data_IF_457262826721
#
_entry.id   IF_457262826721
#
_cell.length_a   1.000
_cell.length_b   1.000
_cell.length_c   1.000
_cell.angle_alpha   90.00
_cell.angle_beta   90.00
_cell.angle_gamma   90.00
#
_symmetry.space_group_name_H-M   'P 1'
#
loop_
_entity.id
_entity.type
_entity.pdbx_description
1 polymer ?
#
# COMPACT_ATOMS: atom_id res chain seq x y z
N UNK A 1 40.40 23.48 -37.69
CA UNK A 1 41.09 22.66 -36.52
C UNK A 1 40.91 23.36 -35.61
N UNK A 2 40.41 22.96 -34.37
CA UNK A 2 40.28 23.15 -33.13
C UNK A 2 38.49 22.88 -32.41
N UNK A 3 38.37 22.08 -31.54
CA UNK A 3 37.37 21.66 -31.20
C UNK A 3 37.63 22.37 -29.65
N UNK A 4 36.19 22.90 -29.20
CA UNK A 4 37.09 23.02 -27.30
C UNK A 4 35.08 22.53 -27.22
N UNK A 5 35.04 21.56 -26.31
CA UNK A 5 33.70 21.11 -25.60
C UNK A 5 32.88 22.08 -24.96
N UNK A 6 31.92 22.35 -25.01
CA UNK A 6 31.19 22.40 -23.93
C UNK A 6 30.29 21.19 -22.97
N UNK A 7 30.96 21.78 -21.63
CA UNK A 7 30.56 20.46 -20.76
C UNK A 7 29.23 21.05 -20.32
N UNK A 8 28.06 20.72 -19.88
CA UNK A 8 26.74 20.57 -19.64
C UNK A 8 26.67 20.05 -18.20
N UNK A 9 27.06 21.16 -16.75
CA UNK A 9 26.56 21.02 -15.64
C UNK A 9 24.74 20.26 -15.54
N UNK A 10 24.57 19.03 -14.98
CA UNK A 10 23.32 18.98 -14.71
C UNK A 10 22.88 19.33 -13.33
N UNK A 11 22.16 20.75 -13.18
CA UNK A 11 21.95 21.05 -11.47
C UNK A 11 20.75 19.78 -11.41
N UNK A 12 21.14 19.32 -10.01
CA UNK A 12 19.80 18.18 -9.60
C UNK A 12 18.97 19.18 -9.13
N UNK A 13 17.87 19.81 -9.41
CA UNK A 13 16.87 20.88 -8.57
C UNK A 13 16.19 19.51 -7.67
N UNK A 14 16.57 19.75 -6.21
CA UNK A 14 15.55 18.99 -5.21
C UNK A 14 14.30 19.71 -5.16
N UNK A 15 13.14 19.17 -5.06
CA UNK A 15 11.79 20.02 -5.20
C UNK A 15 11.71 19.90 -3.30
N UNK A 16 11.72 21.43 -3.61
CA UNK A 16 11.51 22.12 -2.12
C UNK A 16 10.31 21.60 -1.67
N UNK A 17 9.08 21.76 -2.16
CA UNK A 17 8.01 20.83 -1.64
C UNK A 17 7.90 19.49 -0.65
N UNK A 18 9.26 18.74 -1.12
CA UNK A 18 9.26 17.68 -0.32
C UNK A 18 9.92 17.76 0.83
N UNK A 19 10.72 18.60 0.87
CA UNK A 19 11.29 19.28 2.03
C UNK A 19 10.73 19.69 3.03
N UNK A 20 9.83 20.17 2.50
CA UNK A 20 8.63 21.02 3.67
C UNK A 20 7.54 20.18 3.51
N UNK A 21 7.07 19.15 3.22
CA UNK A 21 6.60 18.18 3.82
C UNK A 21 7.21 17.34 5.07
N UNK A 22 8.48 17.11 5.10
CA UNK A 22 9.06 16.47 5.98
C UNK A 22 9.46 17.39 7.44
N UNK A 23 9.29 18.83 7.08
CA UNK A 23 9.35 19.68 8.05
C UNK A 23 8.16 19.62 9.07
N UNK A 24 6.88 19.69 8.34
CA UNK A 24 5.56 20.11 8.86
C UNK A 24 5.04 18.76 10.01
N UNK A 25 5.86 17.32 9.35
CA UNK A 25 5.65 16.11 10.20
C UNK A 25 6.21 16.26 11.34
N UNK A 26 6.94 16.72 11.53
CA UNK A 26 8.36 16.95 12.76
C UNK A 26 7.95 17.49 13.75
N UNK A 27 7.04 18.81 13.44
CA UNK A 27 6.24 19.41 14.52
C UNK A 27 5.22 18.97 15.07
N UNK A 28 4.29 18.01 14.26
CA UNK A 28 3.09 17.31 15.02
C UNK A 28 3.54 15.58 15.62
N UNK A 29 4.86 15.29 15.63
CA UNK A 29 5.16 14.35 16.00
C UNK A 29 5.54 14.70 17.61
N UNK A 30 5.94 16.15 17.74
CA UNK A 30 6.52 16.50 19.53
C UNK A 30 5.72 16.69 20.29
N UNK A 31 4.17 16.59 19.77
CA UNK A 31 2.74 15.91 20.89
C UNK A 31 2.32 14.89 21.28
N UNK A 32 3.12 13.91 20.82
CA UNK A 32 2.35 12.50 21.13
C UNK A 32 3.45 11.44 22.18
N UNK A 33 4.75 12.40 22.67
CA UNK A 33 6.36 11.88 23.13
C UNK A 33 6.10 11.98 24.80
N UNK A 34 5.13 12.27 25.42
CA UNK A 34 4.78 12.75 27.07
C UNK A 34 4.18 11.39 27.13
N UNK A 35 4.26 10.67 27.51
CA UNK A 35 4.07 9.66 28.60
C UNK A 35 5.07 8.82 29.01
N UNK A 36 5.75 9.15 30.48
CA UNK A 36 6.18 8.48 31.28
C UNK A 36 6.46 7.35 31.21
N UNK A 37 8.32 6.79 30.43
CA UNK A 37 8.57 5.57 31.54
C UNK A 37 8.49 4.87 33.05
N UNK A 38 7.48 4.17 33.50
CA UNK A 38 7.32 3.94 34.65
C UNK A 38 7.62 2.66 34.50
N UNK A 39 9.16 1.99 35.12
CA UNK A 39 9.39 0.57 35.17
C UNK A 39 8.66 -0.14 36.84
N UNK A 40 8.05 -0.93 36.55
CA UNK A 40 7.27 -1.52 38.44
C UNK A 40 7.82 -3.33 37.50
N UNK A 41 8.59 -3.66 38.44
CA UNK A 41 9.53 -4.97 37.88
C UNK A 41 8.15 -6.07 38.95
N UNK A 42 7.67 -6.62 38.21
CA UNK A 42 7.15 -7.67 38.54
C UNK A 42 7.31 -8.94 38.28
N UNK A 43 8.00 -9.36 39.30
CA UNK A 43 8.54 -10.79 39.45
C UNK A 43 7.58 -12.14 39.13
N UNK A 44 7.82 -12.70 37.56
CA UNK A 44 6.79 -13.68 38.05
C UNK A 44 7.32 -15.08 38.67
N UNK A 45 6.77 -15.93 39.65
CA UNK A 45 7.18 -17.50 40.13
C UNK A 45 6.72 -18.19 39.19
N UNK A 46 7.13 -19.06 39.04
CA UNK A 46 6.62 -20.39 38.08
C UNK A 46 5.48 -21.03 38.35
N UNK A 47 4.60 -21.42 37.69
CA UNK A 47 3.48 -22.36 37.75
C UNK A 47 3.41 -23.34 36.77
N UNK A 48 3.75 -24.38 37.84
CA UNK A 48 3.65 -25.85 37.31
C UNK A 48 1.90 -25.70 36.45
N UNK A 49 1.73 -26.20 35.47
CA UNK A 49 0.04 -26.94 34.66
C UNK A 49 0.65 -27.75 34.09
N UNK A 50 -0.03 -28.72 34.43
CA UNK A 50 0.16 -30.36 33.67
C UNK A 50 -0.47 -30.13 31.98
N UNK A 51 -0.26 -31.01 31.49
CA UNK A 51 -0.83 -30.82 29.88
C UNK A 51 -2.52 -31.57 29.79
N UNK A 52 -2.95 -30.28 29.25
CA UNK A 52 -4.34 -30.48 28.97
C UNK A 52 -4.60 -31.40 27.34
N UNK A 53 -5.22 -32.23 27.25
CA UNK A 53 -4.80 -33.11 25.67
C UNK A 53 -5.41 -32.24 24.85
N UNK A 54 -5.28 -31.79 23.97
CA UNK A 54 -5.78 -31.74 22.77
C UNK A 54 -6.50 -31.93 21.61
N UNK A 55 -7.42 -31.75 21.67
CA UNK A 55 -8.34 -32.52 20.48
C UNK A 55 -8.23 -33.02 19.53
N UNK A 56 -8.58 -34.17 18.50
CA UNK A 56 -7.68 -34.07 16.87
C UNK A 56 -8.80 -33.31 16.08
N UNK A 57 -8.38 -32.46 15.54
CA UNK A 57 -8.80 -31.67 14.39
C UNK A 57 -8.36 -30.18 13.85
N UNK A 58 -8.01 -29.51 14.86
CA UNK A 58 -7.06 -28.33 14.23
C UNK A 58 -6.05 -28.79 13.60
N UNK A 59 -5.45 -29.11 12.14
CA UNK A 59 -4.88 -28.61 10.96
C UNK A 59 -4.13 -27.06 11.32
N UNK A 60 -3.45 -26.86 12.33
CA UNK A 60 -2.31 -26.00 12.47
C UNK A 60 -2.19 -25.57 11.22
N UNK A 61 -2.95 -24.68 10.41
CA UNK A 61 -2.24 -24.27 9.17
C UNK A 61 -0.42 -23.35 9.40
N UNK A 62 0.37 -24.26 8.58
CA UNK A 62 1.44 -23.41 8.99
C UNK A 62 1.11 -21.99 7.50
N UNK A 63 1.95 -21.08 8.31
CA UNK A 63 1.54 -19.90 7.49
C UNK A 63 2.46 -20.24 5.91
N UNK A 64 1.02 -20.28 5.03
CA UNK A 64 0.96 -20.50 3.52
C UNK A 64 1.46 -19.22 3.01
N UNK A 65 3.00 -18.84 3.10
CA UNK A 65 3.09 -17.52 2.72
C UNK A 65 4.32 -17.16 2.85
N UNK A 66 5.17 -16.07 2.50
CA UNK A 66 6.46 -15.64 2.51
C UNK A 66 6.10 -15.37 4.03
N UNK A 67 8.02 -15.02 4.70
CA UNK A 67 7.99 -15.00 5.97
C UNK A 67 9.64 -14.06 5.84
N UNK A 68 9.54 -12.59 6.75
CA UNK A 68 10.95 -12.23 6.59
C UNK A 68 12.42 -13.61 7.52
N UNK A 69 12.92 -13.35 6.50
CA UNK A 69 14.18 -14.10 6.64
C UNK A 69 15.50 -13.40 6.86
N UNK A 70 16.18 -13.83 8.12
CA UNK A 70 17.53 -12.83 8.31
C UNK A 70 18.43 -12.96 7.23
N UNK A 71 19.26 -12.00 6.99
CA UNK A 71 20.56 -12.05 6.47
C UNK A 71 21.81 -12.50 7.20
N UNK A 72 22.45 -13.42 7.53
CA UNK A 72 23.57 -14.03 8.51
C UNK A 72 23.54 -12.96 9.53
N UNK A 73 24.53 -12.27 10.11
CA UNK A 73 24.33 -11.42 11.03
C UNK A 73 23.84 -9.52 10.74
N UNK A 74 23.92 -8.63 11.60
CA UNK A 74 23.88 -7.16 11.29
C UNK A 74 21.96 -6.82 11.19
N UNK A 75 21.13 -7.59 11.73
CA UNK A 75 19.98 -7.12 12.16
C UNK A 75 19.20 -6.52 10.56
N UNK A 76 19.65 -7.02 9.61
CA UNK A 76 18.94 -7.05 7.92
C UNK A 76 18.23 -8.35 7.81
N UNK A 77 16.78 -8.32 7.10
CA UNK A 77 15.87 -8.78 7.10
C UNK A 77 15.76 -8.66 5.38
N UNK A 78 15.43 -9.91 5.09
CA UNK A 78 14.27 -9.71 3.59
C UNK A 78 13.20 -10.55 3.56
N UNK A 79 12.34 -10.45 2.27
CA UNK A 79 11.14 -10.81 2.62
C UNK A 79 10.32 -11.28 1.16
N UNK A 80 10.93 -10.99 0.09
CA UNK A 80 10.92 -11.16 -1.22
C UNK A 80 11.18 -10.50 -2.42
N UNK A 81 11.45 -11.64 -3.66
CA UNK A 81 13.10 -11.90 -4.43
C UNK A 81 11.51 -11.76 -6.11
N UNK A 82 11.85 -10.68 -6.76
CA UNK A 82 11.38 -10.67 -8.17
C UNK A 82 12.03 -11.03 -9.42
N UNK A 83 11.72 -11.19 -10.09
CA UNK A 83 12.60 -10.92 -11.28
C UNK A 83 11.82 -9.76 -12.17
N UNK A 84 12.80 -8.77 -12.71
CA UNK A 84 12.42 -7.47 -12.95
C UNK A 84 13.61 -6.99 -14.37
N UNK A 85 12.90 -6.27 -14.73
CA UNK A 85 13.92 -5.15 -16.40
C UNK A 85 13.79 -4.27 -15.81
N UNK A 86 15.14 -3.36 -15.76
CA UNK A 86 15.36 -2.16 -15.23
C UNK A 86 16.40 -1.51 -16.07
N UNK A 87 16.30 -0.55 -16.93
CA UNK A 87 17.14 -0.02 -18.03
C UNK A 87 17.95 -1.35 -19.05
N UNK A 88 16.58 -1.32 -19.82
CA UNK A 88 17.24 -3.11 -20.85
C UNK A 88 18.05 -4.49 -20.18
N UNK A 89 18.30 -4.27 -18.77
CA UNK A 89 18.55 -5.23 -17.81
C UNK A 89 18.10 -5.92 -17.40
N UNK A 90 17.60 -7.40 -17.06
CA UNK A 90 17.09 -8.37 -16.50
C UNK A 90 18.35 -8.38 -14.73
N UNK A 91 17.09 -8.51 -13.79
CA UNK A 91 17.88 -8.81 -12.43
C UNK A 91 16.91 -9.14 -11.90
N UNK A 92 17.27 -9.60 -10.90
CA UNK A 92 16.36 -10.23 -9.09
C UNK A 92 16.79 -9.06 -8.29
N UNK A 93 15.12 -8.69 -8.00
CA UNK A 93 15.03 -7.90 -7.11
C UNK A 93 14.46 -8.02 -5.87
N UNK A 94 15.12 -7.94 -4.79
CA UNK A 94 15.22 -8.48 -3.37
C UNK A 94 14.88 -7.18 -2.29
N UNK A 95 13.28 -7.82 -1.62
CA UNK A 95 13.33 -6.27 -1.06
C UNK A 95 13.36 -7.03 0.51
N UNK A 96 13.82 -5.70 1.50
CA UNK A 96 13.86 -5.96 2.39
C UNK A 96 14.23 -5.18 3.63
N UNK A 97 14.50 -5.08 4.50
CA UNK A 97 15.22 -4.05 5.46
C UNK A 97 16.41 -3.98 6.30
N UNK A 98 16.99 -3.00 6.43
CA UNK A 98 18.51 -3.09 7.08
C UNK A 98 18.88 -2.10 8.08
N UNK A 99 19.45 -1.96 8.59
CA UNK A 99 20.21 -0.71 9.75
C UNK A 99 20.75 0.26 8.73
N UNK A 100 20.78 1.56 9.21
CA UNK A 100 21.19 2.69 8.36
C UNK A 100 22.94 2.60 8.42
N UNK A 101 23.38 2.16 9.30
CA UNK A 101 24.58 1.81 9.63
C UNK A 101 25.34 0.92 8.79
N UNK A 102 24.64 -0.21 8.19
CA UNK A 102 25.02 -1.42 7.63
C UNK A 102 25.84 -0.43 6.31
N UNK A 103 27.23 -1.04 6.02
CA UNK A 103 27.34 -0.96 4.72
C UNK A 103 28.19 -1.75 3.94
N UNK A 104 28.34 -3.08 4.43
CA UNK A 104 28.73 -4.32 4.29
C UNK A 104 28.84 -4.23 2.28
N UNK A 105 29.50 -4.81 1.50
CA UNK A 105 28.93 -5.52 0.51
C UNK A 105 27.78 -6.42 0.16
N UNK A 106 27.21 -6.67 -0.80
CA UNK A 106 26.52 -7.08 -1.04
C UNK A 106 26.61 -8.37 -1.62
N UNK A 107 26.21 -9.60 -1.31
CA UNK A 107 26.39 -10.65 -2.53
C UNK A 107 25.11 -11.56 -2.73
N UNK A 108 25.10 -11.73 -4.02
CA UNK A 108 24.03 -12.61 -4.40
C UNK A 108 23.91 -13.51 -4.52
N UNK A 109 23.83 -14.75 -4.35
CA UNK A 109 23.72 -16.54 -4.61
C UNK A 109 22.33 -17.11 -5.34
N UNK A 110 22.57 -17.00 -6.34
CA UNK A 110 21.71 -17.37 -7.47
C UNK A 110 21.45 -19.11 -7.64
N UNK A 111 20.10 -19.20 -7.43
CA UNK A 111 20.34 -21.28 -7.57
C UNK A 111 19.18 -21.52 -8.86
N UNK A 112 19.57 -22.22 -9.22
CA UNK A 112 19.01 -22.93 -10.69
C UNK A 112 19.03 -24.38 -10.45
N UNK A 113 18.31 -24.97 -11.47
CA UNK A 113 17.60 -26.72 -10.92
C UNK A 113 19.10 -27.69 -10.76
N UNK A 114 19.95 -27.18 -11.70
CA UNK A 114 21.94 -27.76 -11.12
C UNK A 114 22.83 -27.11 -11.12
N UNK A 115 22.53 -25.55 -10.49
CA UNK A 115 23.83 -24.91 -10.17
C UNK A 115 23.49 -23.71 -9.12
N UNK A 116 24.32 -22.88 -8.88
CA UNK A 116 24.48 -22.23 -8.06
C UNK A 116 25.49 -20.82 -8.40
N UNK A 117 25.06 -19.79 -8.61
CA UNK A 117 25.90 -18.73 -9.18
C UNK A 117 26.29 -17.73 -8.18
N UNK A 118 27.62 -17.53 -7.45
CA UNK A 118 27.37 -15.85 -7.08
C UNK A 118 28.02 -14.92 -7.50
N UNK A 119 27.65 -14.08 -7.07
CA UNK A 119 27.92 -12.41 -7.53
C UNK A 119 27.56 -11.52 -7.06
N UNK A 120 28.83 -10.16 -7.13
CA UNK A 120 28.62 -9.17 -6.40
C UNK A 120 26.96 -8.48 -6.74
N UNK A 121 26.23 -7.99 -5.67
CA UNK A 121 24.67 -7.48 -5.93
C UNK A 121 25.41 -5.98 -5.15
N UNK A 122 23.64 -4.91 -5.87
CA UNK A 122 23.98 -3.41 -5.64
C UNK A 122 22.70 -3.32 -4.67
N UNK A 123 22.81 -2.36 -3.42
CA UNK A 123 21.63 -1.91 -3.04
C UNK A 123 21.25 -0.39 -3.45
N UNK A 124 20.15 -0.36 -3.16
CA UNK A 124 19.12 0.87 -3.44
C UNK A 124 18.26 0.89 -2.10
N UNK A 125 18.47 2.40 -1.61
CA UNK A 125 17.82 2.45 -0.02
C UNK A 125 16.51 3.67 -0.44
N UNK A 126 15.77 3.12 0.04
CA UNK A 126 14.18 4.10 -0.26
C UNK A 126 14.00 4.98 0.60
N UNK A 127 13.29 6.08 0.45
CA UNK A 127 13.44 6.99 1.46
C UNK A 127 12.10 7.01 2.24
N UNK A 128 12.38 6.61 3.36
CA UNK A 128 11.01 6.84 4.23
C UNK A 128 11.69 5.93 5.97
N UNK A 129 12.66 6.81 6.54
CA UNK A 129 13.41 6.48 7.56
C UNK A 129 12.96 6.99 9.03
N UNK A 130 11.92 8.48 9.06
CA UNK A 130 11.51 8.89 9.96
C UNK A 130 12.67 8.84 11.40
N UNK A 131 13.62 8.80 10.90
CA UNK A 131 14.37 8.65 12.49
C UNK A 131 14.40 6.91 13.16
N UNK A 132 14.12 6.79 12.85
CA UNK A 132 14.39 4.95 12.79
C UNK A 132 15.21 4.50 12.66
N UNK A 133 15.50 3.77 13.34
CA UNK A 133 16.91 2.61 12.99
C UNK A 133 17.21 1.89 11.47
N UNK A 134 15.72 1.00 11.49
CA UNK A 134 16.23 0.22 10.29
C UNK A 134 15.06 1.14 9.01
N UNK A 135 15.32 0.65 7.66
CA UNK A 135 15.03 1.31 6.65
C UNK A 135 14.41 0.44 5.44
N UNK A 136 13.71 0.51 4.92
CA UNK A 136 13.76 -0.59 3.50
C UNK A 136 14.71 0.05 2.64
N UNK A 137 15.01 -1.60 2.11
CA UNK A 137 16.31 -1.77 0.92
C UNK A 137 16.03 -2.81 -0.23
N UNK A 138 16.38 -2.37 -1.37
CA UNK A 138 15.85 -3.09 -2.37
C UNK A 138 17.27 -3.83 -2.96
N UNK A 139 17.90 -5.34 -2.63
CA UNK A 139 19.33 -5.78 -2.89
C UNK A 139 18.51 -6.23 -4.99
N UNK A 140 19.97 -5.60 -5.44
CA UNK A 140 19.48 -6.45 -7.43
C UNK A 140 20.75 -6.93 -7.72
N UNK A 141 20.41 -7.99 -8.08
CA UNK A 141 21.74 -8.71 -8.59
C UNK A 141 21.21 -8.93 -10.21
N UNK A 142 22.03 -8.44 -10.98
CA UNK A 142 21.76 -8.32 -12.04
C UNK A 142 22.27 -9.28 -13.16
N UNK A 143 21.39 -9.48 -13.78
CA UNK A 143 21.76 -10.82 -14.55
C UNK A 143 22.96 -11.25 -15.45
N UNK A 144 23.71 -11.54 -15.69
CA UNK A 144 24.51 -11.98 -16.93
C UNK A 144 24.04 -12.25 -18.32
N UNK A 145 23.02 -12.93 -18.08
CA UNK A 145 22.56 -13.88 -19.27
C UNK A 145 21.28 -14.31 -18.35
N UNK A 146 20.23 -14.54 -19.48
CA UNK A 146 18.44 -14.73 -19.96
C UNK A 146 18.15 -16.23 -18.68
N UNK A 147 19.16 -17.04 -18.08
CA UNK A 147 18.76 -17.60 -17.07
C UNK A 147 18.30 -17.44 -16.24
N UNK A 148 17.31 -17.76 -15.70
CA UNK A 148 15.97 -17.61 -14.56
C UNK A 148 16.40 -18.35 -13.18
N UNK A 149 16.39 -17.98 -12.43
CA UNK A 149 16.71 -18.57 -11.22
C UNK A 149 15.67 -18.89 -10.60
N UNK A 150 15.62 -19.77 -9.67
CA UNK A 150 14.25 -20.21 -9.32
C UNK A 150 14.40 -19.74 -7.89
N UNK A 151 15.63 -19.46 -6.87
CA UNK A 151 15.57 -18.90 -5.67
C UNK A 151 16.95 -17.84 -5.75
N UNK A 152 17.00 -17.04 -4.79
CA UNK A 152 18.07 -15.87 -4.69
C UNK A 152 18.30 -15.96 -3.15
N UNK A 153 19.43 -16.04 -2.72
CA UNK A 153 19.99 -15.67 -1.31
C UNK A 153 20.68 -14.53 -1.31
N UNK A 154 20.88 -13.36 0.07
CA UNK A 154 21.98 -12.50 0.06
C UNK A 154 22.93 -12.75 1.07
N UNK A 155 24.00 -12.22 0.94
CA UNK A 155 25.47 -12.46 2.28
C UNK A 155 25.93 -11.06 2.05
N UNK A 156 26.96 -11.16 3.11
CA UNK A 156 27.96 -10.16 3.17
C UNK A 156 29.10 -10.04 2.74
N UNK A 157 29.60 -11.20 2.73
CA UNK A 157 30.81 -12.05 1.96
C UNK A 157 30.32 -13.23 0.94
N UNK A 158 31.55 -13.31 -0.26
CA UNK A 158 31.46 -14.73 -0.99
C UNK A 158 31.82 -15.78 0.00
N UNK A 159 32.29 -15.30 1.00
CA UNK A 159 32.82 -16.87 1.58
C UNK A 159 31.43 -17.02 2.79
N UNK A 160 30.73 -16.55 3.21
CA UNK A 160 29.33 -16.89 4.11
C UNK A 160 28.66 -17.46 3.79
N UNK A 161 27.96 -18.77 4.43
CA UNK A 161 27.11 -19.52 3.94
C UNK A 161 25.75 -18.66 3.82
N UNK A 162 24.84 -18.66 3.18
CA UNK A 162 23.55 -18.21 3.10
C UNK A 162 22.81 -18.61 4.39
N UNK A 163 22.21 -17.47 4.96
CA UNK A 163 20.72 -18.23 6.33
C UNK A 163 19.76 -18.16 5.68
N UNK A 164 19.09 -17.24 4.18
CA UNK A 164 17.77 -17.18 3.87
C UNK A 164 17.93 -17.80 2.58
N UNK A 165 16.81 -17.82 1.81
CA UNK A 165 16.82 -18.39 0.55
C UNK A 165 14.82 -18.27 0.10
N UNK A 166 15.21 -17.34 -0.80
CA UNK A 166 13.88 -16.68 -1.58
C UNK A 166 13.53 -16.72 -2.42
N UNK A 167 12.04 -17.62 -2.88
CA UNK A 167 11.52 -17.95 -4.45
C UNK A 167 11.52 -16.36 -5.15
N UNK A 168 12.06 -16.72 -6.30
CA UNK A 168 11.91 -15.57 -7.20
C UNK A 168 10.84 -15.37 -7.87
N UNK A 169 10.11 -14.70 -7.71
CA UNK A 169 8.56 -14.48 -8.34
C UNK A 169 8.88 -13.97 -9.79
N UNK A 170 8.49 -14.37 -10.86
CA UNK A 170 8.23 -13.73 -12.02
C UNK A 170 6.95 -13.28 -12.42
N UNK A 171 6.82 -12.10 -12.88
CA UNK A 171 5.77 -11.44 -14.05
C UNK A 171 4.90 -12.41 -14.76
N UNK A 172 4.03 -12.54 -14.51
CA UNK A 172 2.72 -13.38 -14.83
C UNK A 172 1.65 -12.31 -16.31
N UNK A 173 0.85 -13.32 -16.76
CA UNK A 173 -0.08 -12.69 -17.75
C UNK A 173 -0.91 -11.49 -17.15
N UNK A 174 -1.49 -10.76 -18.23
CA UNK A 174 -2.54 -9.31 -17.55
C UNK A 174 -3.45 -10.73 -17.41
N UNK A 175 -4.74 -9.95 -16.03
CA UNK A 175 -5.33 -10.88 -15.17
C UNK A 175 -6.85 -10.23 -15.11
N UNK A 176 -6.24 -8.91 -14.81
CA UNK A 176 -7.18 -7.84 -14.26
C UNK A 176 -6.42 -6.81 -14.18
N UNK A 177 -7.84 -5.17 -14.30
CA UNK A 177 -7.47 -4.34 -14.38
C UNK A 177 -6.98 -3.16 -13.18
N UNK A 178 -7.85 -3.89 -12.33
CA UNK A 178 -7.25 -3.09 -10.77
C UNK A 178 -7.16 -4.02 -9.73
N UNK A 179 -5.82 -4.03 -8.53
CA UNK A 179 -6.28 -4.43 -7.52
C UNK A 179 -5.90 -3.10 -6.50
N UNK A 180 -6.81 -3.65 -5.34
CA UNK A 180 -6.30 -2.36 -4.24
C UNK A 180 -5.23 -3.04 -3.47
N UNK A 181 -4.23 -1.94 -2.80
CA UNK A 181 -3.07 -2.73 -1.76
C UNK A 181 -3.43 -2.07 -1.14
N UNK A 182 -3.95 -2.43 0.54
CA UNK A 182 -4.48 -1.66 1.29
C UNK A 182 -2.75 -1.52 2.72
N UNK A 183 -3.16 -1.01 3.55
CA UNK A 183 -2.07 -0.22 4.35
C UNK A 183 -2.21 -1.60 4.89
N UNK A 184 -1.29 -2.32 6.07
CA UNK A 184 -0.40 -2.93 6.86
C UNK A 184 -2.08 -2.76 8.18
N UNK A 185 -2.61 -4.35 8.51
CA UNK A 185 -3.72 -4.15 9.86
C UNK A 185 -2.76 -4.35 10.73
N UNK A 186 -2.75 -3.39 11.49
CA UNK A 186 -1.82 -3.94 13.02
C UNK A 186 -2.96 -3.57 14.31
N UNK A 187 -3.02 -4.38 15.50
CA UNK A 187 -3.92 -4.42 15.88
C UNK A 187 -5.16 -3.95 15.66
N UNK A 188 -5.74 -4.31 14.48
CA UNK A 188 -6.98 -3.83 13.67
C UNK A 188 -8.25 -5.00 14.08
N UNK A 189 -9.54 -4.06 14.49
CA UNK A 189 -10.44 -4.58 14.87
C UNK A 189 -12.07 -4.06 14.10
N UNK A 190 -11.56 -3.18 13.37
CA UNK A 190 -12.55 -2.94 12.48
C UNK A 190 -13.46 -3.61 11.56
N UNK A 191 -13.81 -4.53 11.42
CA UNK A 191 -14.33 -5.37 10.25
C UNK A 191 -15.09 -4.68 9.56
N UNK A 192 -15.57 -3.96 10.13
CA UNK A 192 -16.94 -3.53 9.40
C UNK A 192 -16.61 -2.47 7.92
N UNK A 193 -15.35 -2.16 8.38
CA UNK A 193 -14.31 -0.64 7.77
C UNK A 193 -14.02 -1.39 6.63
N UNK A 194 -13.45 -2.55 6.42
CA UNK A 194 -13.35 -3.56 5.52
C UNK A 194 -14.25 -4.33 4.79
N UNK A 195 -15.42 -4.44 4.85
CA UNK A 195 -16.80 -4.96 4.46
C UNK A 195 -17.26 -3.47 3.60
N UNK A 196 -16.81 -2.32 4.52
CA UNK A 196 -17.37 -0.97 3.60
C UNK A 196 -15.92 -0.63 2.18
N UNK A 197 -14.88 -0.92 2.67
CA UNK A 197 -13.96 -0.36 1.72
C UNK A 197 -13.95 -1.32 0.24
N UNK A 198 -13.78 -3.06 1.28
CA UNK A 198 -13.76 -4.01 -0.63
C UNK A 198 -14.92 -3.71 -1.63
N UNK A 199 -16.24 -3.66 -1.16
CA UNK A 199 -17.44 -3.44 -1.27
C UNK A 199 -17.71 -2.10 -2.10
N UNK A 200 -16.95 -1.20 -1.89
CA UNK A 200 -16.98 0.22 -2.45
C UNK A 200 -15.89 -0.03 -3.79
N UNK A 201 -14.80 -0.35 -3.17
CA UNK A 201 -13.41 -0.08 -4.47
C UNK A 201 -14.12 -1.51 -5.31
N UNK A 202 -14.86 -2.55 -5.29
CA UNK A 202 -15.32 -3.46 -6.18
C UNK A 202 -16.23 -2.60 -7.18
N UNK A 203 -17.51 -2.13 -6.56
CA UNK A 203 -18.52 -1.52 -7.57
C UNK A 203 -17.56 0.29 -8.44
N UNK A 204 -16.38 0.21 -7.67
CA UNK A 204 -15.44 1.60 -8.58
C UNK A 204 -14.33 0.53 -9.35
N UNK A 205 -14.05 -0.69 -9.92
CA UNK A 205 -13.69 -1.56 -10.58
C UNK A 205 -12.55 -2.44 -10.19
N UNK A 206 -12.35 -2.63 -8.92
CA UNK A 206 -11.41 -3.40 -8.16
C UNK A 206 -11.80 -4.56 -8.18
N UNK A 207 -10.85 -5.44 -8.53
CA UNK A 207 -10.50 -7.12 -8.93
C UNK A 207 -10.73 -8.01 -8.25
N UNK A 208 -9.47 -7.36 -7.27
CA UNK A 208 -8.93 -8.13 -6.60
C UNK A 208 -7.79 -7.41 -5.32
N UNK A 209 -7.82 -7.55 -4.10
CA UNK A 209 -7.22 -6.77 -3.03
C UNK A 209 -6.24 -7.66 -2.19
N UNK A 210 -5.30 -6.65 -1.69
CA UNK A 210 -4.01 -7.56 -0.94
C UNK A 210 -4.01 -6.66 0.35
N UNK A 211 -3.63 -7.84 1.41
CA UNK A 211 -3.63 -6.97 2.90
C UNK A 211 -2.68 -7.55 3.51
N UNK A 212 -2.00 -6.27 4.78
CA UNK A 212 -0.90 -7.64 5.12
C UNK A 212 -0.92 -7.28 6.31
N UNK A 213 -1.09 -8.92 6.98
CA UNK A 213 -2.11 -9.05 8.14
C UNK A 213 -0.46 -8.66 9.32
N UNK A 214 -0.55 -8.13 10.31
CA UNK A 214 0.39 -7.78 11.49
C UNK A 214 -0.48 -8.67 12.70
N UNK A 215 -1.03 -8.33 13.08
CA UNK A 215 -2.07 -8.52 13.99
C UNK A 215 -3.33 -8.06 14.15
N UNK A 216 -4.56 -8.72 13.77
CA UNK A 216 -6.40 -8.80 13.95
C UNK A 216 -7.31 -9.61 14.76
N UNK A 217 -8.29 -9.04 15.05
CA UNK A 217 -8.99 -9.67 15.96
C UNK A 217 -9.48 -11.03 15.18
N UNK A 218 -10.02 -11.89 15.79
CA UNK A 218 -10.47 -13.25 14.91
C UNK A 218 -11.46 -13.11 14.43
N UNK A 219 -12.38 -12.35 14.62
CA UNK A 219 -13.41 -11.91 13.50
C UNK A 219 -12.96 -10.88 12.17
N UNK A 220 -12.32 -10.06 12.30
CA UNK A 220 -11.63 -9.92 11.11
C UNK A 220 -10.78 -10.73 10.56
N UNK A 221 -9.95 -11.94 11.07
CA UNK A 221 -9.61 -13.15 10.03
C UNK A 221 -10.53 -13.88 9.78
N UNK A 222 -11.26 -14.21 10.43
CA UNK A 222 -12.77 -14.73 9.79
C UNK A 222 -13.22 -14.04 8.28
N UNK A 223 -13.30 -12.62 8.13
CA UNK A 223 -13.69 -12.09 7.21
C UNK A 223 -12.89 -12.47 5.98
N UNK A 224 -11.79 -12.09 6.65
CA UNK A 224 -10.69 -12.09 5.19
C UNK A 224 -10.38 -13.10 4.74
N UNK A 225 -10.43 -14.38 5.57
CA UNK A 225 -10.72 -15.88 5.03
C UNK A 225 -12.04 -15.92 4.07
N UNK A 226 -13.00 -15.68 4.32
CA UNK A 226 -14.28 -14.80 3.50
C UNK A 226 -14.38 -14.53 2.11
N UNK A 227 -13.69 -13.57 2.71
CA UNK A 227 -12.81 -13.01 0.78
C UNK A 227 -12.29 -13.71 0.19
N UNK A 228 -11.01 -14.41 0.65
CA UNK A 228 -9.78 -15.08 0.13
C UNK A 228 -10.59 -16.42 -0.53
N UNK A 229 -11.48 -17.15 0.28
CA UNK A 229 -12.77 -18.09 -0.35
C UNK A 229 -12.83 -18.28 -2.05
N UNK A 230 -13.51 -16.38 -1.78
CA UNK A 230 -14.19 -16.18 -3.12
C UNK A 230 -13.38 -15.31 -4.09
N UNK A 231 -11.51 -15.60 -3.64
CA UNK A 231 -10.94 -14.89 -4.59
C UNK A 231 -11.09 -13.76 -4.99
N UNK A 232 -11.48 -13.06 -4.29
CA UNK A 232 -11.57 -11.55 -4.32
C UNK A 232 -9.91 -11.23 -3.29
N UNK A 233 -9.52 -11.34 -2.50
CA UNK A 233 -8.24 -11.34 -1.08
C UNK A 233 -7.30 -12.17 -1.01
N UNK A 234 -5.97 -11.75 -1.60
CA UNK A 234 -5.08 -11.97 -0.51
C UNK A 234 -4.83 -11.76 0.61
N UNK A 235 -4.30 -12.36 1.35
CA UNK A 235 -3.72 -11.60 2.83
C UNK A 235 -1.82 -12.35 2.80
N UNK A 236 -1.11 -11.49 3.02
CA UNK A 236 -0.07 -11.56 3.14
C UNK A 236 0.45 -11.61 4.72
N UNK A 237 1.30 -12.34 5.35
CA UNK A 237 1.44 -12.49 6.52
C UNK A 237 2.59 -11.60 6.89
N UNK A 238 2.42 -10.67 7.91
CA UNK A 238 3.44 -9.94 8.22
C UNK A 238 4.06 -9.73 9.49
N UNK A 239 4.61 -10.67 9.66
CA UNK A 239 5.73 -10.68 11.48
C UNK A 239 6.78 -10.00 11.27
N UNK A 240 6.80 -8.33 11.70
CA UNK A 240 7.62 -8.02 11.59
C UNK A 240 8.86 -8.75 12.53
N UNK A 241 9.86 -8.95 12.49
CA UNK A 241 11.02 -9.20 13.03
C UNK A 241 12.06 -8.18 14.20
N UNK A 242 11.67 -6.90 14.24
CA UNK A 242 11.74 -5.45 14.58
C UNK A 242 11.16 -4.43 14.57
N UNK A 243 10.40 -3.85 15.57
CA UNK A 243 9.63 -2.99 15.71
C UNK A 243 9.96 -1.54 15.29
N UNK A 244 11.51 -1.21 14.72
CA UNK A 244 12.48 -0.02 14.82
C UNK A 244 12.10 0.17 13.46
N UNK A 245 11.42 0.20 11.98
CA UNK A 245 10.75 0.67 11.28
C UNK A 245 9.90 1.58 10.79
N UNK A 246 9.91 2.32 10.47
CA UNK A 246 8.60 3.30 9.67
C UNK A 246 7.72 2.62 9.71
N UNK A 247 6.55 3.08 10.65
CA UNK A 247 4.75 2.72 10.34
C UNK A 247 4.94 0.89 9.81
N UNK A 248 5.70 0.41 10.96
CA UNK A 248 5.51 -1.13 10.52
C UNK A 248 6.28 -1.90 8.70
N UNK A 249 7.20 -0.93 8.19
CA UNK A 249 7.23 -1.52 7.26
C UNK A 249 6.20 -0.93 6.56
N UNK A 250 5.30 -0.16 5.94
CA UNK A 250 4.25 0.21 5.09
C UNK A 250 4.74 0.31 3.60
N UNK A 251 6.27 1.15 3.59
CA UNK A 251 6.55 1.05 2.29
C UNK A 251 7.52 -0.13 1.77
N UNK A 252 8.19 -0.65 2.67
CA UNK A 252 7.98 -2.05 2.29
C UNK A 252 6.99 -3.25 1.29
N UNK A 253 6.03 -3.09 2.53
CA UNK A 253 4.68 -4.03 1.84
C UNK A 253 3.80 -3.06 0.90
N UNK A 254 4.21 -2.36 0.36
CA UNK A 254 3.39 -1.23 -0.96
C UNK A 254 4.28 -1.78 -2.07
N UNK A 255 5.81 -2.01 -1.79
CA UNK A 255 6.34 -2.19 -2.99
C UNK A 255 6.70 -3.80 -3.15
N UNK A 256 6.37 -4.49 -2.08
CA UNK A 256 5.94 -6.02 -2.22
C UNK A 256 4.54 -6.52 -3.01
N UNK A 257 3.47 -5.54 -2.92
CA UNK A 257 2.42 -5.59 -3.38
C UNK A 257 2.34 -5.35 -4.90
N UNK A 258 2.78 -4.07 -5.33
CA UNK A 258 3.03 -2.97 -6.36
C UNK A 258 3.64 -4.17 -7.41
N UNK A 259 4.88 -4.56 -7.05
CA UNK A 259 5.47 -5.95 -7.50
C UNK A 259 4.83 -7.33 -8.15
N UNK A 260 3.96 -7.50 -6.52
CA UNK A 260 3.35 -8.81 -7.25
C UNK A 260 2.10 -8.94 -8.09
N UNK A 261 1.91 -7.57 -8.39
CA UNK A 261 1.37 -7.12 -9.14
C UNK A 261 1.38 -6.90 -10.22
N UNK A 262 2.86 -6.66 -10.74
CA UNK A 262 3.87 -6.56 -12.17
C UNK A 262 2.95 -7.78 -12.96
N UNK A 263 2.66 -7.12 -14.24
CA UNK A 263 2.43 -8.07 -15.07
C UNK A 263 0.83 -8.44 -15.31
N UNK A 264 0.41 -8.74 -13.35
CA UNK A 264 -0.96 -8.77 -13.41
C UNK A 264 -1.86 -8.27 -13.53
N UNK A 265 -1.78 -7.01 -12.93
CA UNK A 265 -3.29 -5.87 -12.83
C UNK A 265 -2.63 -4.78 -13.52
N UNK A 266 -3.59 -4.15 -14.91
CA UNK A 266 -3.08 -2.85 -15.21
C UNK A 266 -2.64 -1.67 -14.33
N UNK A 267 -3.54 -1.69 -13.47
CA UNK A 267 -3.25 -0.75 -12.20
C UNK A 267 -3.83 -1.08 -10.76
N UNK A 268 -2.79 -0.27 -9.71
CA UNK A 268 -2.85 -0.57 -8.62
C UNK A 268 -3.23 0.70 -7.76
N UNK A 269 -4.50 0.66 -6.80
CA UNK A 269 -4.35 1.96 -5.80
C UNK A 269 -3.64 1.41 -4.77
N UNK A 270 -2.88 2.27 -3.83
CA UNK A 270 -2.72 1.99 -2.88
C UNK A 270 -3.34 3.13 -1.62
N UNK A 271 -3.92 2.53 -0.93
CA UNK A 271 -4.77 3.33 0.16
C UNK A 271 -5.32 2.62 1.20
N UNK A 272 -5.47 3.46 2.15
CA UNK A 272 -6.15 2.48 3.83
C UNK A 272 -7.29 2.42 3.55
N UNK A 273 -8.19 1.33 4.49
CA UNK A 273 -9.46 0.75 4.61
C UNK A 273 -10.08 1.60 4.99
N UNK A 274 -9.38 3.04 5.29
CA UNK A 274 -10.92 3.84 5.86
C UNK A 274 -10.79 5.21 4.80
N UNK A 275 -9.85 5.31 3.37
CA UNK A 275 -9.52 5.91 2.82
C UNK A 275 -10.32 5.19 1.17
N UNK A 276 -10.93 6.00 0.18
CA UNK A 276 -11.95 5.75 -0.67
C UNK A 276 -11.29 6.62 -1.90
N UNK A 277 -11.39 6.29 -2.87
CA UNK A 277 -10.37 6.98 -4.17
C UNK A 277 -12.41 7.25 -4.93
N UNK A 278 -13.11 8.13 -4.47
CA UNK A 278 -13.98 8.36 -5.11
C UNK A 278 -13.96 9.32 -6.58
N UNK A 279 -14.42 8.82 -7.69
CA UNK A 279 -14.93 9.90 -9.14
C UNK A 279 -15.81 10.52 -8.89
N UNK A 280 -15.63 12.28 -8.76
CA UNK A 280 -16.92 13.00 -9.07
C UNK A 280 -17.46 13.01 -9.97
N UNK A 281 -17.34 12.62 -11.48
CA UNK A 281 -18.19 12.86 -12.47
C UNK A 281 -18.42 11.45 -13.56
N UNK A 282 -17.54 10.26 -12.88
CA UNK A 282 -17.29 8.78 -13.12
C UNK A 282 -18.04 8.05 -12.23
N UNK A 283 -18.52 6.87 -13.44
CA UNK A 283 -18.55 5.55 -12.20
C UNK A 283 -17.99 4.67 -11.80
N UNK A 284 -16.63 4.51 -12.23
CA UNK A 284 -15.46 3.79 -12.12
C UNK A 284 -14.39 4.37 -12.21
N UNK A 285 -12.77 3.74 -11.23
CA UNK A 285 -11.95 4.40 -12.11
C UNK A 285 -11.00 3.96 -13.42
N UNK A 286 -11.73 3.58 -14.23
CA UNK A 286 -11.45 3.01 -15.69
C UNK A 286 -11.73 4.47 -16.25
N UNK A 287 -13.46 5.00 -16.09
CA UNK A 287 -13.36 6.27 -16.60
C UNK A 287 -12.86 7.52 -16.38
N UNK A 288 -12.62 7.34 -15.05
CA UNK A 288 -11.59 8.22 -14.40
C UNK A 288 -10.19 8.33 -15.26
N UNK A 289 -9.62 7.17 -15.16
CA UNK A 289 -7.81 7.35 -15.73
C UNK A 289 -8.47 7.71 -17.32
N UNK A 290 -9.20 7.03 -17.82
CA UNK A 290 -9.19 7.31 -19.36
C UNK A 290 -9.55 9.06 -19.66
N UNK A 291 -10.09 9.69 -18.78
CA UNK A 291 -10.62 11.34 -18.66
C UNK A 291 -9.22 11.85 -18.19
N UNK A 292 -8.65 11.31 -17.31
CA UNK A 292 -7.08 12.06 -16.91
C UNK A 292 -6.40 11.85 -17.97
N UNK A 293 -6.34 10.65 -18.35
CA UNK A 293 -5.53 10.42 -19.93
C UNK A 293 -5.50 11.87 -20.95
N UNK A 294 -6.72 11.38 -21.11
CA UNK A 294 -7.47 12.81 -22.23
C UNK A 294 -7.02 14.24 -21.95
N UNK A 295 -7.26 14.12 -20.53
CA UNK A 295 -6.96 15.96 -20.54
C UNK A 295 -5.59 16.04 -20.15
N UNK A 296 -4.70 14.94 -20.08
CA UNK A 296 -3.09 15.55 -20.23
C UNK A 296 -2.40 15.48 -21.59
N UNK A 297 -3.22 14.42 -22.43
CA UNK A 297 -2.40 14.18 -23.76
C UNK A 297 -2.78 15.73 -24.02
N UNK A 298 -3.96 16.29 -23.71
CA UNK A 298 -4.06 17.69 -24.48
C UNK A 298 -3.61 18.57 -24.24
N UNK A 299 -3.37 18.79 -22.79
CA UNK A 299 -1.99 19.91 -22.29
C UNK A 299 -0.50 19.56 -22.61
N UNK A 300 0.00 18.12 -23.13
CA UNK A 300 1.15 18.15 -23.66
C UNK A 300 0.92 19.42 -24.78
N UNK A 301 2.27 20.01 -24.58
CA UNK A 301 2.59 21.25 -25.38
C UNK A 301 3.78 20.74 -26.58
N UNK A 302 4.27 19.54 -25.97
CA UNK A 302 5.18 19.08 -26.93
C UNK A 302 4.65 17.73 -27.70
N UNK A 303 3.50 17.34 -28.80
CA UNK A 303 3.75 15.91 -28.96
C UNK A 303 4.77 14.97 -28.90
N UNK A 304 5.99 14.84 -29.17
CA UNK A 304 7.07 14.17 -28.93
C UNK A 304 7.16 13.77 -28.36
N UNK A 305 6.93 13.90 -26.66
CA UNK A 305 7.20 13.56 -25.34
C UNK A 305 6.66 11.50 -25.57
N UNK A 306 8.11 11.16 -25.03
CA UNK A 306 7.81 9.31 -24.82
C UNK A 306 7.18 9.19 -23.54
N UNK A 307 6.93 9.88 -23.17
CA UNK A 307 6.67 9.99 -21.42
C UNK A 307 5.11 9.63 -21.09
N UNK A 308 4.90 8.30 -20.85
CA UNK A 308 3.40 7.57 -20.44
C UNK A 308 3.45 8.29 -18.59
N UNK A 309 1.89 8.30 -18.42
CA UNK A 309 1.40 8.53 -17.32
C UNK A 309 1.73 6.83 -16.25
N UNK A 310 2.62 7.18 -15.63
CA UNK A 310 2.79 5.96 -14.63
C UNK A 310 2.22 5.94 -12.89
N UNK A 311 1.60 7.01 -12.43
CA UNK A 311 1.06 6.87 -11.41
C UNK A 311 -0.09 8.52 -11.69
N UNK A 312 -0.92 8.17 -10.69
CA UNK A 312 -2.46 9.23 -10.92
C UNK A 312 -2.50 9.35 -9.45
N UNK A 313 -2.20 10.58 -8.99
CA UNK A 313 -2.73 11.58 -7.10
C UNK A 313 -3.92 12.24 -7.32
N UNK A 314 -4.49 11.42 -6.52
CA UNK A 314 -5.49 11.87 -6.26
C UNK A 314 -5.23 12.40 -4.63
N UNK A 315 -6.17 14.11 -4.29
CA UNK A 315 -5.92 14.77 -3.11
C UNK A 315 -6.85 14.20 -1.85
N UNK A 316 -6.51 13.92 -1.11
CA UNK A 316 -7.06 13.73 0.36
C UNK A 316 -8.19 14.49 1.03
N UNK A 317 -9.17 14.38 1.92
CA UNK A 317 -9.62 15.39 2.57
C UNK A 317 -10.66 14.52 3.80
N UNK A 318 -10.64 14.55 4.49
CA UNK A 318 -11.09 14.21 5.89
C UNK A 318 -12.86 14.18 5.98
N UNK A 319 -14.29 12.68 5.96
CA UNK A 319 -15.36 13.31 5.98
C UNK A 319 -15.59 12.32 7.90
N UNK A 320 -16.12 13.30 8.59
CA UNK A 320 -15.66 13.33 9.78
C UNK A 320 -17.33 13.28 10.53
N UNK A 321 -18.41 14.00 9.85
CA UNK A 321 -19.57 14.20 10.46
C UNK A 321 -21.05 14.04 9.51
N UNK A 322 -21.71 13.61 10.12
CA UNK A 322 -23.47 13.63 9.72
C UNK A 322 -23.82 14.83 9.33
N UNK A 323 -24.63 15.30 8.22
CA UNK A 323 -24.88 16.33 8.17
C UNK A 323 -26.11 16.85 9.27
N UNK A 324 -26.39 18.13 9.52
CA UNK A 324 -27.09 18.69 10.19
C UNK A 324 -28.93 17.68 9.94
N UNK A 325 -30.05 17.60 10.94
CA UNK A 325 -31.19 17.08 10.28
C UNK A 325 -31.67 17.77 9.12
N UNK A 326 -31.47 18.93 9.49
CA UNK A 326 -32.72 19.94 8.32
C UNK A 326 -31.76 19.37 7.09
N UNK A 327 -30.46 19.35 6.55
CA UNK A 327 -29.55 19.01 5.32
C UNK A 327 -30.07 17.52 5.00
N UNK A 328 -30.04 16.78 6.28
CA UNK A 328 -29.97 15.11 5.92
C UNK A 328 -31.32 14.81 5.65
N UNK A 329 -32.10 15.49 5.83
CA UNK A 329 -33.77 15.09 5.33
C UNK A 329 -34.08 15.95 3.80
N UNK A 330 -32.97 17.02 3.51
CA UNK A 330 -32.62 17.03 2.30
C UNK A 330 -32.39 16.43 1.20
N UNK A 331 -31.22 15.52 1.63
CA UNK A 331 -30.70 14.82 1.29
C UNK A 331 -31.18 13.35 0.81
N UNK A 332 -32.42 12.98 2.17
CA UNK A 332 -32.85 11.39 1.87
C UNK A 332 -34.18 11.84 0.94
N UNK A 333 -34.59 13.32 0.63
CA UNK A 333 -35.30 12.91 -0.39
C UNK A 333 -34.67 12.91 -1.65
N UNK A 334 -33.54 13.87 -2.21
CA UNK A 334 -32.74 14.10 -3.19
C UNK A 334 -32.76 12.54 -3.65
N UNK A 335 -31.63 11.84 -2.96
CA UNK A 335 -31.58 10.26 -3.39
C UNK A 335 -32.50 9.67 -3.07
N UNK A 336 -33.80 9.86 -2.61
CA UNK A 336 -34.69 8.38 -2.34
C UNK A 336 -33.99 7.38 -1.21
N UNK A 337 -33.54 8.36 -0.29
CA UNK A 337 -33.15 7.13 0.85
C UNK A 337 -34.52 7.53 1.87
N UNK A 338 -34.99 5.78 1.93
CA UNK A 338 -35.77 5.43 2.94
C UNK A 338 -35.32 5.35 4.07
N UNK A 339 -35.95 5.27 5.35
CA UNK A 339 -35.70 5.09 7.23
C UNK A 339 -35.23 3.64 7.06
N UNK A 340 -35.68 3.09 6.04
CA UNK A 340 -35.18 1.42 5.87
C UNK A 340 -33.35 1.32 5.67
N UNK A 341 -33.08 2.08 4.27
CA UNK A 341 -32.02 2.53 3.89
C UNK A 341 -30.96 3.35 4.74
N UNK A 342 -31.52 4.35 5.41
CA UNK A 342 -30.52 4.68 6.42
C UNK A 342 -30.91 4.41 7.31
N UNK A 343 -31.33 3.30 8.09
CA UNK A 343 -31.34 1.93 9.43
C UNK A 343 -30.19 1.18 8.64
N UNK A 344 -30.11 0.53 7.53
CA UNK A 344 -29.18 -0.12 6.93
C UNK A 344 -27.84 0.72 6.64
N UNK A 345 -27.25 1.92 6.18
CA UNK A 345 -25.89 2.44 6.45
C UNK A 345 -25.55 2.14 8.20
N UNK A 346 -26.79 2.66 9.21
CA UNK A 346 -25.91 2.39 10.71
C UNK A 346 -25.62 1.27 10.85
N UNK A 347 -26.47 -0.19 10.54
CA UNK A 347 -26.17 -0.86 10.80
C UNK A 347 -24.75 -1.89 10.24
N UNK A 348 -24.72 -1.49 8.99
CA UNK A 348 -23.67 -1.31 8.60
C UNK A 348 -22.30 -0.93 8.70
N UNK A 349 -22.73 0.23 9.27
CA UNK A 349 -21.58 1.30 9.84
C UNK A 349 -20.63 1.74 8.56
N UNK A 350 -21.72 2.19 7.13
CA UNK A 350 -20.98 2.49 6.14
C UNK A 350 -21.43 4.35 5.49
N UNK A 351 -20.02 4.85 6.87
CA UNK A 351 -19.68 6.26 7.07
C UNK A 351 -19.19 6.43 5.73
N UNK A 352 -19.19 6.17 4.77
CA UNK A 352 -18.90 6.37 3.10
C UNK A 352 -20.19 7.24 2.63
N UNK A 353 -21.57 6.57 3.42
CA UNK A 353 -23.19 7.37 2.68
C UNK A 353 -23.24 8.36 4.49
N UNK A 354 -22.56 8.30 5.25
CA UNK A 354 -23.57 8.95 6.89
C UNK A 354 -22.72 10.62 7.07
N UNK A 355 -21.21 10.07 6.65
CA UNK A 355 -20.53 11.23 7.39
C UNK A 355 -20.42 11.92 5.76
N UNK A 356 -20.71 12.97 5.82
CA UNK A 356 -20.59 13.71 4.60
C UNK A 356 -20.45 15.12 4.93
N UNK A 357 -19.88 15.36 5.62
CA UNK A 357 -19.48 16.64 6.01
C UNK A 357 -17.82 16.62 5.75
N UNK A 358 -17.26 17.07 4.88
CA UNK A 358 -15.78 17.11 4.70
C UNK A 358 -15.40 18.61 5.06
N UNK A 359 -13.60 18.40 5.21
CA UNK A 359 -13.11 19.58 5.36
C UNK A 359 -13.14 20.68 4.33
N UNK A 360 -12.38 21.34 4.56
CA UNK A 360 -12.61 22.94 3.45
C UNK A 360 -11.05 22.33 2.34
N UNK A 361 -10.34 22.12 3.02
CA UNK A 361 -8.95 21.81 2.39
C UNK A 361 -8.60 20.41 1.99
N UNK A 362 -8.39 20.20 0.36
CA UNK A 362 -7.44 19.04 0.25
C UNK A 362 -6.31 18.58 0.95
N UNK A 363 -5.45 17.72 1.39
CA UNK A 363 -3.93 17.64 1.41
C UNK A 363 -3.47 17.37 0.23
N UNK A 364 -2.87 18.47 -0.03
CA UNK A 364 -1.48 18.72 -0.75
C UNK A 364 -0.38 18.25 -0.86
N UNK A 365 0.55 17.09 -1.31
CA UNK A 365 1.48 16.95 -1.15
C UNK A 365 2.35 16.17 -0.24
N UNK A 366 0.82 15.47 1.11
CA UNK A 366 1.10 14.58 2.27
C UNK A 366 -0.34 14.38 2.42
N UNK A 367 -0.67 12.67 2.82
CA UNK A 367 -2.23 12.38 2.80
C UNK A 367 -2.71 12.00 1.73
N UNK A 368 -2.19 12.57 0.32
CA UNK A 368 -2.99 12.29 -0.78
C UNK A 368 -2.40 10.39 -0.84
N UNK A 369 -3.32 9.63 -1.82
CA UNK A 369 -3.07 8.31 -2.36
C UNK A 369 -3.31 8.29 -3.69
N UNK A 370 -2.72 7.36 -3.87
CA UNK A 370 -2.49 6.43 -5.42
C UNK A 370 -2.72 5.71 -6.33
N UNK A 371 -3.03 5.73 -7.58
CA UNK A 371 -3.37 4.35 -8.24
C UNK A 371 -2.22 4.46 -9.60
N UNK A 372 -1.00 3.44 -9.29
CA UNK A 372 -0.10 3.15 -10.16
C UNK A 372 -0.10 2.21 -11.01
N UNK A 373 0.79 2.20 -12.15
CA UNK A 373 0.92 1.15 -12.79
C UNK A 373 1.92 0.31 -12.71
N UNK A 374 1.97 -0.62 -12.10
CA UNK A 374 3.01 -1.48 -11.74
C UNK A 374 4.27 -1.22 -13.18
N UNK A 375 3.87 -1.54 -14.23
CA UNK A 375 5.25 -1.39 -14.99
C UNK A 375 6.01 -0.40 -15.13
N UNK A 376 5.30 0.78 -14.83
CA UNK A 376 5.77 2.06 -14.94
C UNK A 376 6.65 2.44 -13.50
N UNK A 377 6.28 2.30 -12.68
CA UNK A 377 6.75 2.52 -11.15
C UNK A 377 8.07 1.83 -10.63
N UNK A 378 9.00 2.08 -9.95
CA UNK A 378 9.84 1.43 -9.13
C UNK A 378 9.80 1.51 -8.27
N UNK A 379 9.49 2.30 -6.97
CA UNK A 379 9.39 2.06 -5.96
C UNK A 379 8.39 3.20 -5.73
N UNK A 380 7.14 2.68 -5.40
CA UNK A 380 6.18 3.35 -5.11
C UNK A 380 5.89 3.86 -3.47
N UNK A 381 5.93 4.67 -2.89
CA UNK A 381 5.64 5.09 -1.37
C UNK A 381 3.97 5.13 -0.87
N UNK A 382 3.55 5.37 -0.14
CA UNK A 382 2.24 5.55 0.54
C UNK A 382 1.66 6.86 -0.02
N UNK A 383 2.26 7.95 -0.22
CA UNK A 383 0.93 9.27 -0.96
C UNK A 383 1.65 9.60 -1.76
N UNK A 384 3.13 9.14 -3.01
CA UNK A 384 3.14 9.19 -4.16
C UNK A 384 4.37 8.28 -4.66
N UNK A 385 4.62 7.94 -6.26
CA UNK A 385 5.43 7.15 -6.33
C UNK A 385 7.21 8.26 -6.48
N UNK A 386 7.96 7.75 -5.40
CA UNK A 386 9.38 8.38 -5.39
C UNK A 386 10.29 8.02 -6.60
N UNK A 387 10.23 6.42 -6.99
CA UNK A 387 11.17 6.30 -7.82
C UNK A 387 10.47 6.00 -9.16
N UNK A 388 10.60 6.35 -10.66
CA UNK A 388 9.48 6.02 -11.68
C UNK A 388 10.72 5.47 -12.60
N UNK A 389 10.33 4.59 -13.37
CA UNK A 389 11.03 3.69 -14.64
C UNK A 389 11.09 4.63 -15.63
N UNK A 390 12.28 4.63 -16.65
CA UNK A 390 12.61 5.47 -17.51
C UNK A 390 11.30 5.70 -18.63
N UNK A 391 10.98 7.11 -18.66
CA UNK A 391 9.88 7.47 -19.29
C UNK A 391 8.29 7.31 -18.56
N UNK A 392 8.27 6.87 -17.52
CA UNK A 392 7.18 7.11 -16.71
C UNK A 392 7.04 8.10 -15.92
N UNK A 393 5.58 8.83 -15.73
CA UNK A 393 5.77 10.57 -14.77
C UNK A 393 4.66 10.58 -14.26
N UNK A 394 4.78 11.25 -13.18
CA UNK A 394 3.15 11.70 -12.53
C UNK A 394 1.64 12.40 -13.23
N UNK A 395 0.76 12.04 -12.69
CA UNK A 395 0.07 13.10 -12.72
C UNK A 395 -0.79 13.40 -11.46
N UNK A 396 -1.09 14.36 -10.94
CA UNK A 396 -2.44 15.42 -9.76
C UNK A 396 -3.70 15.22 -10.53
N UNK A 397 -4.33 14.21 -10.18
CA UNK A 397 -6.16 14.16 -10.62
C UNK A 397 -6.60 15.01 -10.02
N UNK A 398 -7.16 16.15 -11.22
CA UNK A 398 -7.92 17.34 -10.49
C UNK A 398 -8.82 17.18 -9.38
N UNK A 399 -9.24 18.35 -8.28
CA UNK A 399 -10.32 17.77 -7.19
C UNK A 399 -12.12 17.73 -8.05
N UNK A 400 -11.80 17.90 -9.76
CA UNK A 400 -13.18 17.88 -9.94
C UNK A 400 -13.32 16.83 -10.31
N UNK A 401 -12.17 15.38 -10.55
CA UNK A 401 -12.18 15.30 -11.41
C UNK A 401 -12.74 13.73 -10.29
N UNK A 402 -11.95 13.48 -9.10
CA UNK A 402 -11.93 12.68 -8.17
C UNK A 402 -11.49 13.43 -6.71
N UNK A 403 -11.47 12.35 -5.75
CA UNK A 403 -11.13 12.93 -4.23
C UNK A 403 -11.28 11.18 -3.48
N UNK A 404 -9.92 11.69 -2.90
CA UNK A 404 -9.82 10.45 -1.60
C UNK A 404 -10.80 10.96 -0.76
N UNK A 405 -11.88 10.08 -0.16
CA UNK A 405 -12.48 10.11 0.98
C UNK A 405 -12.21 9.40 2.24
N UNK A 406 -11.52 10.17 2.87
CA UNK A 406 -11.12 9.34 4.27
C UNK A 406 -12.02 9.83 5.58
N UNK A 407 -12.53 8.47 5.67
CA UNK A 407 -13.54 8.41 6.63
C UNK A 407 -13.25 8.27 7.92
N UNK A 408 -12.50 9.18 8.64
CA UNK A 408 -11.96 9.26 10.10
C UNK A 408 -11.94 11.28 10.57
N UNK A 409 -12.28 11.27 11.61
CA UNK A 409 -12.09 11.99 12.37
C UNK A 409 -10.67 12.83 12.17
N UNK A 410 -10.68 14.50 12.27
CA UNK A 410 -9.35 14.90 12.24
C UNK A 410 -9.47 15.76 13.52
N UNK A 411 -8.80 15.49 14.46
CA UNK A 411 -8.31 15.64 15.64
C UNK A 411 -8.37 17.76 15.60
N UNK A 412 -8.26 18.44 14.34
CA UNK A 412 -7.79 19.63 14.50
C UNK A 412 -8.07 20.69 13.63
N UNK A 413 -9.05 20.34 13.21
CA UNK A 413 -10.33 20.87 11.98
C UNK A 413 -11.16 22.09 13.30
N UNK A 414 -11.11 23.10 12.62
CA UNK A 414 -12.26 23.45 12.70
C UNK A 414 -13.52 23.40 12.00
N UNK A 415 -14.88 22.99 13.13
CA UNK A 415 -16.00 22.71 12.27
C UNK A 415 -16.35 23.03 10.78
N UNK A 416 -16.95 22.25 9.73
CA UNK A 416 -16.71 23.24 8.47
C UNK A 416 -18.59 22.70 8.06
N UNK A 417 -19.01 23.10 7.35
CA UNK A 417 -20.58 22.90 6.58
C UNK A 417 -20.46 22.59 5.36
N UNK A 418 -19.30 21.95 5.19
CA UNK A 418 -19.43 21.68 3.18
C UNK A 418 -20.01 20.13 3.56
N UNK A 419 -21.30 19.93 2.63
CA UNK A 419 -21.57 19.05 2.43
C UNK A 419 -21.60 18.05 0.91
N UNK A 420 -20.35 17.33 0.77
CA UNK A 420 -20.44 16.26 -0.14
C UNK A 420 -21.11 14.99 -0.37
N UNK A 421 -21.79 15.38 -1.41
CA UNK A 421 -22.97 14.07 -1.51
C UNK A 421 -22.31 12.74 -2.49
N UNK A 422 -21.28 12.97 -3.31
CA UNK A 422 -20.91 11.99 -4.40
C UNK A 422 -20.96 10.63 -4.22
N UNK A 423 -20.79 10.16 -3.02
CA UNK A 423 -20.93 9.04 -2.62
C UNK A 423 -21.97 8.14 -2.77
N UNK A 424 -23.34 9.58 -2.37
CA UNK A 424 -24.43 8.70 -2.14
C UNK A 424 -25.25 8.12 -3.75
N UNK A 425 -24.78 8.68 -4.92
CA UNK A 425 -24.31 8.03 -6.31
C UNK A 425 -24.72 6.47 -6.21
N UNK A 426 -23.79 5.99 -5.41
CA UNK A 426 -22.90 4.58 -5.28
C UNK A 426 -24.22 3.11 -4.38
N UNK A 427 -24.75 4.13 -3.32
CA UNK A 427 -25.70 3.39 -2.90
C UNK A 427 -26.46 2.22 -3.50
N UNK A 428 -27.21 2.05 -4.52
CA UNK A 428 -27.74 0.91 -4.93
C UNK A 428 -26.96 -0.24 -5.43
N UNK A 429 -25.74 0.30 -5.97
CA UNK A 429 -24.67 -0.95 -6.48
C UNK A 429 -24.18 -1.18 -5.00
N UNK A 430 -23.84 -0.96 -4.28
CA UNK A 430 -23.61 -0.99 -3.03
C UNK A 430 -24.00 -1.70 -1.98
N UNK A 431 -25.10 -1.39 -1.49
CA UNK A 431 -26.24 -2.38 -0.46
C UNK A 431 -26.57 -3.57 -0.93
N UNK A 432 -26.85 -4.04 -2.30
CA UNK A 432 -26.64 -5.48 -2.44
C UNK A 432 -25.66 -6.34 -1.83
N UNK A 433 -24.38 -5.66 -2.27
CA UNK A 433 -23.25 -6.37 -2.01
C UNK A 433 -22.91 -6.00 -0.59
N UNK A 434 -22.84 -5.22 0.05
CA UNK A 434 -22.58 -5.33 1.37
C UNK A 434 -23.82 -6.70 2.27
N UNK A 435 -24.80 -6.32 2.00
CA UNK A 435 -26.13 -7.35 2.44
C UNK A 435 -25.89 -8.79 1.84
N UNK A 436 -24.98 -9.03 0.64
CA UNK A 436 -24.70 -10.42 0.33
C UNK A 436 -23.54 -10.75 1.55
N UNK A 437 -22.49 -9.85 1.52
CA UNK A 437 -21.40 -10.37 2.61
C UNK A 437 -21.89 -10.52 4.00
N UNK A 438 -23.07 -9.92 4.25
CA UNK A 438 -23.24 -9.76 5.83
C UNK A 438 -23.87 -11.19 5.83
N UNK A 439 -24.71 -11.18 4.96
CA UNK A 439 -25.67 -12.62 5.09
C UNK A 439 -24.85 -14.23 5.12
N UNK A 440 -23.62 -14.10 4.30
CA UNK A 440 -22.74 -15.10 3.24
C UNK A 440 -21.93 -15.68 5.01
N UNK A 441 -21.32 -14.58 5.66
CA UNK A 441 -20.25 -14.31 6.50
C UNK A 441 -20.99 -14.52 8.13
N UNK A 442 -21.95 -14.04 8.18
CA UNK A 442 -23.10 -14.31 9.74
C UNK A 442 -23.79 -15.46 9.90
N UNK A 443 -24.12 -16.09 8.64
CA UNK A 443 -24.94 -17.62 8.72
C UNK A 443 -23.88 -19.00 8.93
#
# INVERSE_FOLDING_TARGET
MLLLGCTVLVHYSYDVRYLLSLRLEKEYEGGIQNDTLRTSQLTLAPNTTSPLMSAPGEEVLTPSGPMFQRINQNDAWVYSAFFDTYKDKNLIRVFGMQPHALQNSVFCHLGFKHENYTMEGKRTLLLDTHGYRLRVVSYECELADDRRPDYVSITWNTSDSPTNSLGVLYPSSLKRNFTVCYAILYNFTNYKQIIQSVEFDRILGAEHFFVYNMSISNTTDALLRHYQRRGLLTVMQWPLPISEIHYQGQVLAINDCVYRNKGVSKYVAIHDTDEIIIPNNHDNWGDLIDQVNKDYDQQKQSPQSHEKLGTYIVESTFFQDRPNASVWSAIKQNYSISDQVERLFENYSLTVFTDLVRLQNAFVGGRQKSIVRPEMVLFPDVHTTITHRPSATDVTVRQSLALVHHQRKYSSSSPTDIVETTSLRFKDKMLPLVNETYSMFFT
#
